data_IF_085268857906
#
_entry.id   IF_085268857906
#
_cell.length_a   1.000
_cell.length_b   1.000
_cell.length_c   1.000
_cell.angle_alpha   90.00
_cell.angle_beta   90.00
_cell.angle_gamma   90.00
#
_symmetry.space_group_name_H-M   'P 1'
#
loop_
_entity.id
_entity.type
_entity.pdbx_description
1 polymer ?
#
# COMPACT_ATOMS: atom_id res chain seq x y z
N UNK A 1 -8.24 4.60 12.68
CA UNK A 1 -9.15 5.74 12.96
C UNK A 1 -9.29 5.93 11.06
N UNK A 2 -8.08 5.99 10.33
CA UNK A 2 -7.75 6.34 8.82
C UNK A 2 -9.13 6.11 8.10
N UNK A 3 -9.86 4.84 8.30
CA UNK A 3 -9.96 3.94 7.78
C UNK A 3 -11.59 3.40 7.83
N UNK A 4 -12.13 3.48 9.05
CA UNK A 4 -12.94 3.59 10.10
C UNK A 4 -13.98 4.13 9.43
N UNK A 5 -14.13 5.95 8.57
CA UNK A 5 -15.15 5.48 7.71
C UNK A 5 -15.65 4.79 6.91
N UNK A 6 -14.84 3.62 5.92
CA UNK A 6 -14.92 3.28 5.13
C UNK A 6 -14.13 1.65 5.35
N UNK A 7 -14.72 1.25 6.44
CA UNK A 7 -14.22 0.22 7.06
C UNK A 7 -14.82 -1.20 5.98
N UNK A 8 -15.51 -1.35 6.08
CA UNK A 8 -16.22 -2.10 5.36
C UNK A 8 -16.10 -2.18 3.98
N UNK A 9 -16.54 -0.87 3.57
CA UNK A 9 -15.76 -1.25 1.97
C UNK A 9 -14.38 -1.94 1.48
N UNK A 10 -13.25 -1.31 2.67
CA UNK A 10 -12.19 -1.58 2.24
C UNK A 10 -11.53 -3.43 2.57
N UNK A 11 -12.53 -3.71 3.75
CA UNK A 11 -12.43 -5.41 3.88
C UNK A 11 -12.94 -5.60 2.55
N UNK A 12 -14.55 -5.53 2.22
CA UNK A 12 -14.94 -6.36 1.31
C UNK A 12 -14.10 -6.04 0.14
N UNK A 13 -13.04 -4.68 -0.19
CA UNK A 13 -11.87 -4.51 -1.43
C UNK A 13 -10.67 -5.89 -0.97
N UNK A 14 -10.03 -5.81 0.05
CA UNK A 14 -9.10 -6.26 0.30
C UNK A 14 -9.93 -7.91 -0.38
N UNK A 15 -11.04 -8.36 0.53
CA UNK A 15 -11.23 -9.86 -0.02
C UNK A 15 -11.67 -10.19 -1.48
N UNK A 16 -11.99 -8.98 -2.22
CA UNK A 16 -12.06 -9.65 -3.40
C UNK A 16 -10.62 -9.40 -4.59
N UNK A 17 -9.63 -8.89 -4.35
CA UNK A 17 -8.36 -8.64 -4.59
C UNK A 17 -7.69 -9.82 -4.90
N UNK A 18 -6.87 -9.98 -5.85
CA UNK A 18 -6.23 -11.79 -6.19
C UNK A 18 -4.74 -11.35 -5.14
N UNK A 19 -4.38 -9.92 -4.83
CA UNK A 19 -3.23 -9.69 -3.88
C UNK A 19 -3.05 -9.60 -2.43
N UNK A 20 -3.57 -10.55 -1.87
CA UNK A 20 -3.59 -10.02 -0.19
C UNK A 20 -2.90 -11.47 0.32
N UNK A 21 -2.52 -11.32 1.39
CA UNK A 21 -1.90 -12.77 2.08
C UNK A 21 -2.55 -12.60 3.81
N UNK A 22 -2.71 -13.63 4.16
CA UNK A 22 -3.06 -13.44 6.04
C UNK A 22 -2.16 -14.71 6.26
N UNK A 23 -2.15 -14.54 7.94
CA UNK A 23 -1.86 -15.28 8.89
C UNK A 23 -2.60 -16.07 9.85
N UNK A 24 -2.73 -16.96 9.84
CA UNK A 24 -3.71 -17.36 10.87
C UNK A 24 -2.70 -18.42 11.49
N UNK A 25 -2.87 -18.85 12.98
CA UNK A 25 -2.69 -20.24 13.79
C UNK A 25 -3.88 -21.04 14.05
N UNK A 26 -4.32 -21.88 12.68
CA UNK A 26 -5.25 -23.19 12.83
C UNK A 26 -4.10 -24.32 13.30
N UNK A 27 -4.86 -24.60 14.59
CA UNK A 27 -4.70 -25.94 14.69
C UNK A 27 -6.16 -26.36 14.19
N UNK A 28 -6.15 -27.25 13.06
CA UNK A 28 -6.96 -27.72 12.13
C UNK A 28 -8.29 -28.25 12.88
N UNK A 29 -8.48 -28.05 14.14
CA UNK A 29 -9.69 -28.72 14.72
C UNK A 29 -10.50 -27.65 15.75
N UNK A 30 -9.74 -26.20 15.75
CA UNK A 30 -11.03 -25.11 16.34
C UNK A 30 -11.77 -24.47 15.49
N UNK A 31 -12.60 -23.95 15.66
CA UNK A 31 -14.19 -23.50 15.09
C UNK A 31 -13.72 -22.06 14.78
N UNK A 32 -12.91 -21.43 15.29
CA UNK A 32 -11.81 -20.04 15.36
C UNK A 32 -10.74 -20.04 14.43
N UNK A 33 -10.89 -19.48 13.26
CA UNK A 33 -9.74 -19.38 12.80
C UNK A 33 -9.43 -17.69 13.03
N UNK A 34 -8.25 -17.70 14.27
CA UNK A 34 -7.89 -16.43 14.42
C UNK A 34 -7.22 -15.85 13.06
N UNK A 35 -7.43 -14.67 12.48
CA UNK A 35 -6.10 -13.92 11.93
C UNK A 35 -5.41 -13.15 12.69
N UNK A 36 -3.85 -12.94 12.78
CA UNK A 36 -3.35 -12.81 13.45
C UNK A 36 -2.48 -11.30 12.97
N UNK A 37 -2.53 -11.70 11.23
CA UNK A 37 -1.87 -10.47 10.63
C UNK A 37 -2.50 -10.71 9.18
N UNK A 38 -2.75 -9.51 8.23
CA UNK A 38 -3.05 -9.41 7.11
C UNK A 38 -2.12 -8.51 6.34
N UNK A 39 -1.54 -8.35 4.98
CA UNK A 39 -0.93 -7.56 3.91
C UNK A 39 -1.53 -7.47 2.64
N UNK A 40 -2.15 -6.55 2.11
CA UNK A 40 -2.72 -6.23 0.65
C UNK A 40 -2.42 -5.16 -0.10
N UNK A 41 -2.25 -5.49 -1.01
CA UNK A 41 -1.80 -4.44 -2.60
C UNK A 41 -3.04 -4.23 -3.46
N UNK A 42 -3.83 -2.73 -2.69
CA UNK A 42 -5.19 -2.80 -3.42
C UNK A 42 -5.25 -2.02 -4.40
N UNK A 43 -5.46 -2.32 -5.66
CA UNK A 43 -5.12 -1.88 -7.08
C UNK A 43 -6.33 -0.95 -7.08
N UNK A 44 -5.85 0.80 -7.07
CA UNK A 44 -6.66 1.49 -6.55
C UNK A 44 -7.35 2.20 -8.07
N UNK A 45 -6.83 1.70 -9.75
CA UNK A 45 -7.31 1.95 -10.60
C UNK A 45 -9.09 1.82 -11.10
N UNK A 46 -9.71 2.55 -11.04
CA UNK A 46 -11.35 2.32 -11.30
C UNK A 46 -11.44 2.08 -12.95
N UNK A 47 -11.36 1.36 -13.52
CA UNK A 47 -11.09 0.72 -15.06
C UNK A 47 -12.37 0.96 -15.18
N UNK A 48 -13.19 2.02 -15.93
CA UNK A 48 -14.56 2.06 -16.96
C UNK A 48 -14.78 0.23 -17.06
N UNK A 49 -15.44 -0.07 -16.37
CA UNK A 49 -16.32 -1.62 -16.83
C UNK A 49 -17.02 -1.30 -18.02
N UNK A 50 -16.66 -2.18 -19.70
CA UNK A 50 -16.69 -2.38 -20.43
C UNK A 50 -18.51 -3.50 -20.53
N UNK A 51 -19.11 -4.04 -19.21
CA UNK A 51 -19.89 -4.96 -19.32
C UNK A 51 -20.31 -4.91 -18.13
N UNK A 52 -20.32 -3.40 -17.23
CA UNK A 52 -21.55 -3.40 -15.74
C UNK A 52 -22.84 -3.26 -16.22
N UNK A 53 -23.88 -4.13 -16.41
CA UNK A 53 -24.96 -4.44 -16.74
C UNK A 53 -25.98 -4.36 -15.19
N UNK A 54 -24.75 -4.26 -14.14
CA UNK A 54 -25.95 -4.30 -12.74
C UNK A 54 -25.72 -3.39 -11.83
N UNK A 55 -26.55 -2.80 -11.52
CA UNK A 55 -26.70 -1.28 -10.54
C UNK A 55 -25.80 -1.47 -9.18
N UNK A 56 -25.73 -2.74 -9.00
CA UNK A 56 -25.05 -3.06 -7.36
C UNK A 56 -23.40 -2.96 -7.89
N UNK A 57 -22.41 -3.54 -8.85
CA UNK A 57 -21.64 -3.51 -9.19
C UNK A 57 -21.24 -2.14 -9.46
N UNK A 58 -22.38 -0.65 -9.87
CA UNK A 58 -21.65 0.48 -10.09
C UNK A 58 -21.49 1.45 -8.82
N UNK A 59 -22.69 0.95 -7.76
CA UNK A 59 -22.73 1.25 -6.60
C UNK A 59 -21.70 1.08 -5.78
N UNK A 60 -20.79 -0.61 -5.76
CA UNK A 60 -20.15 -1.65 -5.28
C UNK A 60 -18.95 -0.28 -5.79
N UNK A 61 -18.28 -0.07 -7.18
CA UNK A 61 -17.25 0.89 -7.48
C UNK A 61 -17.42 2.03 -7.00
N UNK A 62 -18.52 3.03 -6.94
CA UNK A 62 -18.36 4.36 -6.71
C UNK A 62 -17.67 4.35 -5.08
N UNK A 63 -18.67 3.44 -3.78
CA UNK A 63 -18.22 3.39 -2.40
C UNK A 63 -16.62 3.65 -2.14
N UNK A 64 -15.89 1.79 -4.02
CA UNK A 64 -14.51 2.20 -3.34
C UNK A 64 -13.61 3.53 -3.73
N UNK A 65 -14.36 4.01 -4.83
CA UNK A 65 -14.05 5.15 -4.99
C UNK A 65 -13.64 6.40 -4.26
N UNK A 66 -15.11 6.51 -3.49
CA UNK A 66 -14.99 7.76 -2.72
C UNK A 66 -14.60 6.81 -1.25
N UNK A 67 -14.23 5.49 -1.17
CA UNK A 67 -13.27 5.65 0.03
C UNK A 67 -11.68 5.90 -0.43
N UNK A 68 -11.08 5.61 -1.33
CA UNK A 68 -10.11 5.63 -2.25
C UNK A 68 -9.69 7.68 -1.90
N UNK A 69 -10.59 8.03 -2.97
CA UNK A 69 -10.85 9.70 -2.82
C UNK A 69 -10.92 10.43 -1.54
N UNK A 70 -11.05 9.92 -0.19
CA UNK A 70 -11.30 9.88 1.43
C UNK A 70 -9.66 9.80 1.34
N UNK A 71 -9.16 9.02 1.17
CA UNK A 71 -6.95 8.99 1.64
C UNK A 71 -6.66 9.91 1.00
N UNK A 72 -6.78 9.97 -0.49
CA UNK A 72 -5.97 11.03 -1.32
C UNK A 72 -6.21 12.44 -0.69
N UNK A 73 -7.11 12.89 -0.43
CA UNK A 73 -7.90 14.10 0.05
C UNK A 73 -7.73 14.23 1.20
N UNK A 74 -7.16 13.17 1.95
CA UNK A 74 -6.45 13.38 3.61
C UNK A 74 -4.87 13.76 3.35
N UNK A 75 -4.44 12.87 2.56
CA UNK A 75 -3.10 13.12 2.47
C UNK A 75 -3.06 14.28 1.96
N UNK A 76 -3.14 14.74 1.41
CA UNK A 76 -2.91 15.81 -0.11
C UNK A 76 -3.21 17.16 0.97
N UNK A 77 -4.43 17.19 1.55
CA UNK A 77 -4.81 18.47 2.92
C UNK A 77 -3.84 18.39 3.68
N UNK A 78 -3.26 17.40 4.38
CA UNK A 78 -1.86 17.42 5.44
C UNK A 78 -0.65 17.56 4.89
N UNK A 79 -0.72 17.65 3.42
CA UNK A 79 0.71 17.36 3.13
C UNK A 79 1.16 18.14 3.33
N UNK A 80 2.61 18.49 4.24
CA UNK A 80 3.51 20.20 3.92
C UNK A 80 3.56 20.18 3.00
N UNK A 81 4.02 21.53 2.61
CA UNK A 81 4.08 22.74 1.38
C UNK A 81 5.09 22.14 0.36
N UNK A 82 6.26 21.60 1.05
CA UNK A 82 7.39 20.84 0.67
C UNK A 82 7.07 19.99 -0.27
N UNK A 83 6.20 18.91 0.22
CA UNK A 83 6.04 17.66 -0.93
C UNK A 83 4.70 18.25 -1.68
N UNK A 84 3.98 18.90 -1.26
CA UNK A 84 2.42 19.33 -1.72
C UNK A 84 2.44 18.67 -3.42
N UNK A 85 3.58 19.47 -4.36
CA UNK A 85 3.63 19.53 -5.49
C UNK A 85 3.92 17.57 -6.31
N UNK A 86 4.98 17.21 -5.49
CA UNK A 86 5.54 16.35 -5.32
C UNK A 86 4.04 14.97 -4.92
N UNK A 87 3.61 15.23 -4.37
CA UNK A 87 2.56 14.24 -3.55
C UNK A 87 1.45 14.35 -4.76
N UNK A 88 0.83 15.78 -4.77
CA UNK A 88 -0.11 15.88 -5.69
C UNK A 88 0.15 15.41 -7.36
N UNK A 89 1.48 15.76 -7.64
CA UNK A 89 1.95 14.52 -8.79
C UNK A 89 1.60 13.34 -8.85
N UNK A 90 2.02 12.18 -7.85
CA UNK A 90 2.33 11.35 -7.58
C UNK A 90 0.64 10.47 -7.38
N UNK A 91 0.03 10.88 -6.84
CA UNK A 91 -2.05 10.75 -6.51
C UNK A 91 -2.83 11.33 -7.48
N UNK A 92 -2.29 12.39 -8.38
CA UNK A 92 -3.26 12.51 -9.50
C UNK A 92 -2.79 12.28 -11.17
N UNK A 93 -1.11 12.23 -11.29
CA UNK A 93 -0.79 11.59 -12.51
C UNK A 93 -1.00 10.08 -12.43
N UNK A 94 -1.26 9.36 -11.49
CA UNK A 94 -1.60 7.88 -11.54
C UNK A 94 -2.93 7.37 -12.75
N UNK A 95 -3.23 8.55 -13.40
CA UNK A 95 -3.63 8.18 -14.90
C UNK A 95 -2.80 7.28 -15.77
N UNK A 96 -2.07 7.36 -16.02
CA UNK A 96 -0.96 6.38 -16.93
C UNK A 96 0.04 5.47 -15.96
N UNK A 97 -0.14 5.43 -14.47
CA UNK A 97 0.76 4.84 -13.36
C UNK A 97 -0.17 4.00 -12.39
N UNK A 98 -0.60 2.56 -12.43
CA UNK A 98 -0.99 2.30 -11.25
C UNK A 98 -0.76 2.54 -10.08
N UNK A 99 -1.72 2.70 -9.33
CA UNK A 99 -1.79 3.05 -7.61
C UNK A 99 -1.93 1.78 -6.42
N UNK A 100 -1.24 1.92 -5.72
CA UNK A 100 -1.96 0.51 -5.04
C UNK A 100 -1.58 1.44 -3.85
N UNK A 101 -2.75 1.34 -2.68
CA UNK A 101 -3.13 1.33 -1.18
C UNK A 101 -2.30 -0.14 -0.77
N UNK A 102 -1.68 0.48 0.04
CA UNK A 102 -1.30 -0.98 1.03
C UNK A 102 -1.34 -0.63 2.49
N UNK A 103 -2.33 -1.88 2.78
CA UNK A 103 -3.32 -1.75 4.10
C UNK A 103 -2.20 -3.28 4.39
N UNK A 104 -1.97 -2.97 5.90
CA UNK A 104 -1.43 -4.57 6.47
C UNK A 104 -1.85 -4.16 8.16
N UNK A 105 -2.18 -5.10 8.64
CA UNK A 105 -2.81 -5.04 9.80
C UNK A 105 -1.83 -6.27 10.08
N UNK A 106 -1.67 -6.23 11.98
CA UNK A 106 -1.04 -7.26 12.35
C UNK A 106 -1.17 -6.69 13.94
N UNK A 107 -1.14 -8.08 14.59
CA UNK A 107 -0.99 -8.02 16.30
C UNK A 107 0.35 -7.84 16.78
N UNK A 108 0.58 -6.95 17.62
CA UNK A 108 2.04 -6.14 17.57
C UNK A 108 3.09 -7.15 18.01
N UNK A 109 3.09 -8.22 18.68
CA UNK A 109 3.70 -9.37 18.88
C UNK A 109 3.62 -10.53 18.07
N UNK A 110 3.45 -9.82 16.70
CA UNK A 110 4.12 -10.99 15.69
C UNK A 110 4.93 -10.69 15.50
N UNK A 111 5.97 -12.24 15.82
CA UNK A 111 7.43 -12.70 15.26
C UNK A 111 8.30 -11.69 13.81
N UNK A 112 9.24 -10.97 13.95
CA UNK A 112 9.31 -10.60 12.55
C UNK A 112 9.75 -11.25 11.22
N UNK A 113 10.33 -12.23 11.65
CA UNK A 113 10.39 -14.01 10.71
C UNK A 113 9.13 -14.40 9.50
N UNK A 114 7.64 -13.94 10.48
CA UNK A 114 6.41 -13.96 10.02
C UNK A 114 6.84 -12.80 9.46
N UNK A 115 6.55 -11.93 9.48
CA UNK A 115 6.38 -10.47 9.13
C UNK A 115 7.17 -10.50 8.04
N UNK A 116 8.63 -10.95 7.83
CA UNK A 116 9.17 -11.02 6.23
C UNK A 116 8.52 -12.53 5.61
N UNK A 117 8.02 -13.39 5.59
CA UNK A 117 7.17 -14.19 5.15
C UNK A 117 6.10 -13.53 4.64
N UNK A 118 5.57 -12.65 5.04
CA UNK A 118 4.14 -11.98 4.72
C UNK A 118 4.85 -11.09 3.69
N UNK A 119 5.31 -10.16 3.79
CA UNK A 119 6.24 -9.14 3.11
C UNK A 119 6.46 -10.35 1.59
N UNK A 120 7.08 -11.40 1.95
CA UNK A 120 7.73 -11.97 0.95
C UNK A 120 6.77 -12.49 -0.55
N UNK A 121 5.55 -13.41 0.61
CA UNK A 121 4.74 -13.90 -0.23
C UNK A 121 3.73 -12.76 -0.68
N UNK A 122 3.08 -11.76 -0.10
CA UNK A 122 2.65 -10.46 -0.79
C UNK A 122 3.28 -10.42 -2.43
N UNK A 123 4.61 -10.21 -2.30
CA UNK A 123 5.10 -9.60 -2.73
C UNK A 123 5.16 -10.85 -4.22
N UNK A 124 5.51 -12.05 -3.94
CA UNK A 124 5.35 -13.18 -4.72
C UNK A 124 3.79 -13.22 -5.91
N UNK A 125 2.80 -12.63 -4.85
CA UNK A 125 1.00 -12.67 -5.36
C UNK A 125 1.01 -11.41 -6.56
N UNK A 126 1.98 -10.67 -6.28
CA UNK A 126 2.00 -8.65 -6.58
C UNK A 126 2.60 -9.28 -8.31
N UNK A 127 3.68 -9.52 -8.26
CA UNK A 127 4.64 -10.28 -9.21
C UNK A 127 3.39 -11.12 -10.38
N UNK A 128 3.34 -12.37 -9.61
CA UNK A 128 2.13 -13.50 -10.45
C UNK A 128 1.13 -12.41 -11.17
N UNK A 129 0.41 -11.58 -10.41
CA UNK A 129 -0.81 -10.76 -11.23
C UNK A 129 -0.16 -10.03 -12.24
N UNK A 130 1.12 -8.83 -12.04
CA UNK A 130 1.80 -8.30 -13.41
C UNK A 130 1.73 -9.27 -13.96
N UNK A 131 2.64 -10.26 -14.23
CA UNK A 131 2.72 -11.13 -15.44
C UNK A 131 1.01 -11.69 -15.90
N UNK A 132 0.25 -12.40 -15.23
CA UNK A 132 -1.24 -12.10 -15.91
C UNK A 132 -1.58 -10.80 -16.65
N UNK A 133 -1.58 -9.96 -16.11
CA UNK A 133 -1.86 -8.52 -16.79
C UNK A 133 -0.86 -8.54 -18.32
N UNK A 134 0.47 -9.15 -18.32
CA UNK A 134 0.99 -8.46 -19.56
C UNK A 134 0.66 -9.92 -20.62
N UNK A 135 0.35 -10.94 -20.15
CA UNK A 135 0.00 -12.21 -20.73
C UNK A 135 -1.34 -11.90 -21.82
N UNK A 136 -1.97 -10.73 -21.32
CA UNK A 136 -3.77 -10.91 -21.89
C UNK A 136 -3.26 -10.42 -23.54
N UNK A 137 -3.61 -10.86 -23.79
CA UNK A 137 -3.52 -10.70 -25.43
C UNK A 137 -3.82 -9.12 -25.89
N UNK A 138 -3.04 -8.12 -26.48
CA UNK A 138 -3.27 -6.99 -27.24
C UNK A 138 -4.28 -7.22 -28.09
N UNK A 139 -5.11 -6.93 -28.13
CA UNK A 139 -6.43 -6.46 -28.73
C UNK A 139 -6.41 -5.32 -29.17
N UNK A 140 -5.94 -3.90 -27.80
CA UNK A 140 -5.65 -2.43 -28.12
C UNK A 140 -4.43 -1.82 -27.71
N UNK A 141 -3.42 -2.34 -28.27
CA UNK A 141 -1.80 -1.86 -28.13
C UNK A 141 -0.70 -1.64 -29.26
N UNK A 142 -1.60 -1.37 -29.65
CA UNK A 142 -0.79 -0.81 -31.51
C UNK A 142 -0.03 0.59 -31.62
N UNK A 143 -0.14 1.77 -30.66
CA UNK A 143 0.30 2.92 -30.48
C UNK A 143 1.41 3.24 -30.03
N UNK A 144 1.70 2.51 -28.68
CA UNK A 144 2.76 3.21 -27.52
C UNK A 144 4.53 2.76 -27.99
N UNK A 145 4.62 1.81 -28.89
CA UNK A 145 5.81 0.85 -29.16
C UNK A 145 7.30 2.02 -30.30
N UNK A 146 7.44 3.29 -30.23
CA UNK A 146 8.55 3.75 -30.37
C UNK A 146 9.62 4.74 -29.88
N UNK A 147 8.84 4.86 -28.30
CA UNK A 147 10.20 5.72 -27.25
C UNK A 147 11.24 4.88 -26.57
N UNK A 148 10.56 3.62 -26.23
CA UNK A 148 11.62 3.52 -24.85
C UNK A 148 13.10 2.67 -25.40
N UNK A 149 13.86 3.21 -26.26
CA UNK A 149 15.45 2.29 -26.50
C UNK A 149 15.94 3.89 -26.59
N UNK A 150 16.54 4.55 -25.52
CA UNK A 150 17.62 5.12 -25.23
C UNK A 150 17.17 5.64 -24.25
N UNK A 151 17.63 5.52 -22.92
CA UNK A 151 18.54 6.04 -22.10
C UNK A 151 18.86 4.94 -20.50
N UNK A 152 20.07 4.96 -20.67
CA UNK A 152 20.67 4.20 -19.80
C UNK A 152 21.15 5.04 -18.61
N UNK A 153 21.46 4.96 -17.41
CA UNK A 153 21.93 6.02 -15.94
C UNK A 153 21.84 7.99 -16.26
N UNK A 154 20.95 8.13 -14.89
CA UNK A 154 20.66 8.88 -14.30
C UNK A 154 19.19 9.32 -13.33
N UNK A 155 19.76 9.42 -12.22
CA UNK A 155 18.28 9.27 -11.24
C UNK A 155 17.51 10.42 -11.41
N UNK A 156 16.93 10.76 -12.46
CA UNK A 156 15.36 11.79 -12.46
C UNK A 156 14.27 11.04 -12.69
N UNK A 157 13.12 11.10 -11.66
CA UNK A 157 12.07 10.65 -11.47
C UNK A 157 11.30 10.57 -12.92
N UNK A 158 11.88 8.68 -13.17
CA UNK A 158 10.95 8.99 -14.68
C UNK A 158 8.94 8.50 -14.21
N UNK A 159 8.83 10.05 -14.83
CA UNK A 159 7.50 10.30 -14.80
C UNK A 159 6.86 9.03 -15.88
N UNK A 160 7.35 7.93 -16.00
CA UNK A 160 6.71 7.14 -16.91
C UNK A 160 5.96 6.02 -16.38
N UNK A 161 4.72 5.79 -15.96
CA UNK A 161 4.19 4.59 -16.17
C UNK A 161 4.09 3.27 -14.81
N UNK A 162 5.07 3.57 -14.22
CA UNK A 162 5.61 3.03 -12.94
C UNK A 162 5.17 2.82 -11.93
N UNK A 163 4.35 1.83 -11.24
CA UNK A 163 3.62 1.33 -10.01
C UNK A 163 3.89 2.09 -9.14
N UNK A 164 3.00 2.68 -8.31
CA UNK A 164 3.34 3.72 -6.72
C UNK A 164 2.60 2.26 -5.48
N UNK A 165 2.61 2.91 -4.52
CA UNK A 165 2.27 2.04 -3.38
C UNK A 165 2.13 2.98 -2.31
N UNK A 166 0.71 3.59 -1.85
CA UNK A 166 0.77 4.86 -0.55
C UNK A 166 0.55 3.54 0.51
N UNK A 167 0.99 4.57 1.64
CA UNK A 167 0.61 3.29 2.55
C UNK A 167 0.47 4.54 3.46
N UNK A 168 -0.17 4.50 4.73
CA UNK A 168 -0.18 4.77 5.84
C UNK A 168 0.28 4.53 7.40
N UNK A 169 1.25 4.59 7.95
CA UNK A 169 2.00 3.82 8.55
C UNK A 169 1.47 4.34 10.25
N UNK A 170 1.14 3.67 11.17
CA UNK A 170 0.81 4.17 12.58
C UNK A 170 1.82 4.46 13.01
N UNK A 171 1.91 5.85 14.08
CA UNK A 171 2.87 5.74 14.53
C UNK A 171 2.69 6.72 16.01
N UNK A 172 3.74 6.81 16.93
CA UNK A 172 3.73 7.61 17.71
C UNK A 172 4.75 8.54 17.73
N UNK A 173 4.10 9.42 18.50
CA UNK A 173 5.90 10.94 19.18
C UNK A 173 6.47 10.47 20.24
N UNK A 174 7.27 10.38 20.56
CA UNK A 174 7.60 9.95 22.30
C UNK A 174 7.84 11.54 22.52
N UNK A 175 7.85 11.99 24.32
CA UNK A 175 8.52 12.70 24.74
C UNK A 175 9.43 13.69 24.17
N UNK A 176 10.47 13.66 23.47
CA UNK A 176 11.26 14.33 22.70
C UNK A 176 10.94 14.30 21.15
N UNK A 177 9.97 14.11 20.95
CA UNK A 177 9.22 14.10 19.53
C UNK A 177 9.86 13.81 18.69
N UNK A 178 10.66 12.25 18.66
CA UNK A 178 11.04 10.58 17.90
C UNK A 178 10.05 10.40 17.54
N UNK A 179 9.98 9.84 16.31
CA UNK A 179 8.90 8.84 15.51
C UNK A 179 8.80 7.68 16.05
N UNK A 180 8.25 7.26 16.99
CA UNK A 180 7.80 5.31 17.29
C UNK A 180 6.72 4.81 16.33
N UNK A 181 7.62 3.87 15.25
CA UNK A 181 6.88 3.28 14.36
C UNK A 181 5.90 2.03 15.16
N UNK A 182 4.81 1.91 14.80
CA UNK A 182 3.81 0.65 15.66
C UNK A 182 4.25 -0.82 15.35
N UNK A 183 5.16 -0.40 14.07
CA UNK A 183 5.42 -1.81 13.08
C UNK A 183 7.23 -1.79 12.73
N UNK A 184 8.03 -2.33 13.22
CA UNK A 184 8.99 -1.99 12.46
C UNK A 184 9.12 -2.24 11.21
N UNK A 185 8.73 -2.91 10.31
CA UNK A 185 8.76 -2.75 8.89
C UNK A 185 8.27 -1.38 8.27
N UNK A 186 7.65 -0.44 9.08
CA UNK A 186 7.44 0.82 8.73
C UNK A 186 8.29 1.79 8.86
N UNK A 187 9.07 1.42 9.42
CA UNK A 187 10.45 2.08 10.06
C UNK A 187 11.22 2.14 8.16
N UNK A 188 11.51 0.26 7.78
CA UNK A 188 12.44 0.62 7.32
C UNK A 188 11.69 0.49 5.81
N UNK A 189 10.51 1.12 6.03
CA UNK A 189 9.82 1.15 4.36
C UNK A 189 9.44 2.84 4.24
N UNK A 190 9.46 3.56 4.98
CA UNK A 190 10.21 5.07 5.64
C UNK A 190 10.96 5.62 5.29
N UNK A 191 12.51 4.55 5.31
CA UNK A 191 13.66 5.04 5.26
C UNK A 191 13.92 5.12 3.72
N UNK A 192 13.07 3.95 2.83
CA UNK A 192 12.93 4.16 1.40
C UNK A 192 12.00 4.51 0.52
N UNK A 193 11.26 5.49 1.44
CA UNK A 193 10.00 5.96 0.83
C UNK A 193 10.38 7.26 -0.37
N UNK A 194 9.68 7.23 -1.59
CA UNK A 194 9.50 9.03 -2.27
C UNK A 194 9.58 10.08 -1.81
N UNK A 195 8.33 9.85 -1.27
CA UNK A 195 7.80 10.75 -0.36
C UNK A 195 7.52 10.27 1.17
N UNK A 196 8.02 11.25 2.41
CA UNK A 196 7.92 10.44 3.97
C UNK A 196 6.84 11.68 4.37
N UNK A 197 6.13 11.84 5.23
CA UNK A 197 5.96 12.78 6.09
C UNK A 197 4.97 12.28 6.97
N UNK A 198 4.86 12.90 8.55
CA UNK A 198 4.11 12.49 9.39
C UNK A 198 2.76 13.43 9.44
N UNK A 199 1.79 12.95 9.42
CA UNK A 199 0.32 13.55 9.30
C UNK A 199 0.00 13.21 11.16
N UNK A 200 -1.16 14.10 12.04
CA UNK A 200 -1.92 13.87 12.97
C UNK A 200 -3.19 12.84 12.52
N UNK A 201 -3.37 11.41 12.76
CA UNK A 201 -4.37 10.93 12.86
C UNK A 201 -5.71 11.64 13.30
N UNK A 202 -6.58 11.24 12.14
CA UNK A 202 -8.63 11.47 12.54
C UNK A 202 -8.58 10.99 13.97
N UNK A 203 -9.29 12.02 14.47
CA UNK A 203 -9.79 11.63 16.00
C UNK A 203 -10.24 10.46 16.05
N UNK A 204 -10.11 9.46 16.56
CA UNK A 204 -10.86 8.02 17.17
C UNK A 204 -11.62 8.84 18.49
N UNK A 205 -13.02 8.16 18.23
CA UNK A 205 -13.67 8.16 20.28
C UNK A 205 -12.44 7.35 20.96
N UNK A 206 -12.11 8.21 22.10
CA UNK A 206 -11.83 7.69 23.39
C UNK A 206 -10.18 7.63 23.42
N UNK A 207 -9.29 8.46 22.42
CA UNK A 207 -7.85 8.20 22.96
C UNK A 207 -7.35 9.66 23.12
N UNK A 208 -6.96 9.67 24.06
CA UNK A 208 -6.28 10.81 25.48
C UNK A 208 -4.70 11.10 24.46
N UNK A 209 -4.22 10.13 24.18
CA UNK A 209 -2.95 10.28 23.42
C UNK A 209 -3.09 10.72 21.55
N UNK A 210 -2.37 11.41 21.14
CA UNK A 210 -2.44 11.85 19.87
C UNK A 210 -1.60 10.68 18.49
N UNK A 211 -2.61 9.36 18.06
CA UNK A 211 -1.67 8.83 17.23
C UNK A 211 -1.54 9.93 16.14
N UNK A 212 -0.50 9.59 15.24
CA UNK A 212 0.34 9.94 14.30
C UNK A 212 0.22 8.99 12.83
N UNK A 213 0.38 9.37 11.70
CA UNK A 213 0.10 8.39 10.24
C UNK A 213 1.35 8.82 9.57
N UNK A 214 2.63 8.02 9.28
CA UNK A 214 3.46 8.34 7.97
C UNK A 214 3.17 8.16 7.03
N UNK A 215 2.59 8.75 6.18
CA UNK A 215 2.10 8.60 5.13
C UNK A 215 3.33 8.53 4.09
N UNK A 216 3.87 7.07 3.48
CA UNK A 216 4.61 6.91 2.63
C UNK A 216 4.20 6.76 1.05
N UNK A 217 4.88 7.17 0.23
CA UNK A 217 4.73 6.71 -1.20
C UNK A 217 6.39 5.85 -2.15
N UNK A 218 5.70 4.48 -2.03
CA UNK A 218 7.00 3.97 -2.51
C UNK A 218 6.83 3.66 -4.00
N UNK A 219 8.12 3.13 -4.56
CA UNK A 219 8.11 2.50 -5.71
C UNK A 219 8.17 1.02 -5.36
N UNK A 220 8.00 0.34 -6.16
CA UNK A 220 8.03 -1.37 -5.98
C UNK A 220 9.37 -1.72 -5.31
N UNK A 221 10.53 -1.32 -6.82
CA UNK A 221 11.86 -1.45 -6.48
C UNK A 221 12.42 -0.89 -4.86
N UNK A 222 11.67 0.40 -4.20
CA UNK A 222 12.06 0.74 -3.03
C UNK A 222 11.49 0.19 -2.04
N UNK A 223 10.27 -0.71 -2.29
CA UNK A 223 9.50 -1.80 -1.31
C UNK A 223 10.11 -2.93 -1.15
N UNK A 224 11.24 -3.67 -2.09
CA UNK A 224 11.73 -4.77 -2.43
C UNK A 224 13.33 -4.30 -1.64
N UNK A 225 13.65 -3.38 -1.98
CA UNK A 225 14.59 -2.97 -1.03
C UNK A 225 14.64 -2.79 0.63
N UNK A 226 13.38 -2.37 1.04
CA UNK A 226 12.88 -2.67 2.48
C UNK A 226 13.19 -3.78 2.72
N UNK A 227 11.81 -4.47 2.13
CA UNK A 227 11.83 -5.84 2.70
C UNK A 227 13.40 -7.08 2.54
N UNK A 228 14.03 -6.80 1.52
CA UNK A 228 15.70 -6.94 1.50
C UNK A 228 16.42 -6.59 2.62
N UNK A 229 16.21 -5.28 3.32
CA UNK A 229 17.03 -4.94 4.75
C UNK A 229 16.07 -5.49 5.67
N UNK A 230 14.31 -5.84 6.05
CA UNK A 230 14.35 -6.26 6.63
C UNK A 230 15.14 -7.93 6.64
N UNK A 231 15.12 -8.72 5.49
CA UNK A 231 15.42 -10.23 5.35
C UNK A 231 16.56 -10.03 6.16
N UNK A 232 17.67 -8.88 5.74
CA UNK A 232 19.35 -8.88 6.20
C UNK A 232 19.11 -8.71 7.98
N UNK A 233 17.95 -7.99 8.39
CA UNK A 233 18.01 -8.06 10.08
C UNK A 233 17.18 -9.43 10.55
N UNK A 234 16.60 -10.16 9.65
CA UNK A 234 16.09 -11.57 10.68
C UNK A 234 17.30 -12.40 10.51
N UNK A 235 17.77 -12.55 9.34
CA UNK A 235 18.73 -12.96 8.83
C UNK A 235 20.26 -13.40 9.61
N UNK A 236 20.59 -12.16 10.13
CA UNK A 236 22.04 -11.55 10.95
C UNK A 236 21.64 -11.92 12.43
N UNK A 237 20.17 -11.56 12.99
CA UNK A 237 19.94 -11.49 14.15
C UNK A 237 19.53 -12.88 14.64
N UNK A 238 19.75 -14.35 14.39
CA UNK A 238 19.80 -15.24 14.26
C UNK A 238 20.59 -16.43 14.70
N UNK A 239 22.46 -15.72 15.21
CA UNK A 239 23.43 -16.57 15.06
C UNK A 239 24.17 -16.32 16.49
#
# INVERSE_FOLDING_TARGET
TLYQKHASTWTDWILEQVVGTVVSTSQAYSEEDAVFGFASLVDTSFPPSKDTNTKEQLETQKQRRDAFEFLKQYALKECPAEYQSDMTRLLEQANDAKLFAFLHGRMINLPLEIVLVLHEQLWLDWEYDQQLEQKQPATAKKKKKKAAAAASATSVVSANGEPRILRFAPCTKDNHGTLLYRYYDDELLAGRALVSYVVKAPKAYSQEDPIFLQVLVLTPDNYQQAIHDLKMLVGNGGR
#
